data_IF_411804113678
#
_entry.id   IF_411804113678
#
_cell.length_a   1.000
_cell.length_b   1.000
_cell.length_c   1.000
_cell.angle_alpha   90.00
_cell.angle_beta   90.00
_cell.angle_gamma   90.00
#
_symmetry.space_group_name_H-M   'P 1'
#
loop_
_entity.id
_entity.type
_entity.pdbx_description
1 polymer ?
#
# COMPACT_ATOMS: atom_id res chain seq x y z
N UNK A 1 63.90 -38.21 43.77
CA UNK A 1 64.40 -37.12 43.20
C UNK A 1 63.59 -36.54 41.64
N UNK A 2 62.07 -36.62 41.16
CA UNK A 2 61.65 -36.93 39.93
C UNK A 2 61.55 -35.62 39.47
N UNK A 3 62.47 -35.26 38.83
CA UNK A 3 62.12 -33.85 37.76
C UNK A 3 60.60 -33.29 37.94
N UNK A 4 60.25 -32.29 37.72
CA UNK A 4 58.62 -31.73 37.19
C UNK A 4 58.37 -31.63 35.78
N UNK A 5 57.05 -31.51 35.77
CA UNK A 5 56.45 -31.71 35.05
C UNK A 5 56.95 -30.18 33.45
N UNK A 6 56.86 -30.62 32.15
CA UNK A 6 56.38 -29.81 31.35
C UNK A 6 55.15 -30.14 30.64
N UNK A 7 54.12 -29.82 30.90
CA UNK A 7 53.13 -29.55 29.96
C UNK A 7 53.10 -28.64 29.11
N UNK A 8 53.05 -28.30 27.68
CA UNK A 8 53.17 -26.94 26.71
C UNK A 8 51.90 -26.84 26.61
N UNK A 9 51.32 -25.37 27.04
CA UNK A 9 50.00 -24.89 26.84
C UNK A 9 49.85 -25.07 25.63
N UNK A 10 48.79 -25.27 25.20
CA UNK A 10 48.30 -25.92 24.09
C UNK A 10 47.54 -23.96 23.69
N UNK A 11 48.05 -23.35 22.76
CA UNK A 11 47.79 -22.16 22.44
C UNK A 11 46.83 -22.26 21.44
N UNK A 12 45.47 -22.83 21.90
CA UNK A 12 44.38 -22.38 21.28
C UNK A 12 43.87 -21.13 21.06
N UNK A 13 44.59 -21.18 19.44
CA UNK A 13 44.02 -19.83 18.96
C UNK A 13 42.84 -19.76 18.12
N UNK A 14 41.78 -19.30 19.01
CA UNK A 14 40.81 -18.75 18.22
C UNK A 14 41.19 -18.00 17.11
N UNK A 15 41.00 -19.02 15.81
CA UNK A 15 40.68 -18.11 14.84
C UNK A 15 39.50 -17.12 14.71
N UNK A 16 39.54 -16.43 15.28
CA UNK A 16 38.78 -15.10 15.46
C UNK A 16 38.50 -15.00 13.69
N UNK A 17 37.52 -15.50 13.14
CA UNK A 17 37.04 -15.44 11.40
C UNK A 17 37.32 -13.72 11.41
N UNK A 18 37.60 -13.68 10.08
CA UNK A 18 38.60 -12.10 9.82
C UNK A 18 37.16 -11.20 9.76
N UNK A 19 35.82 -11.67 9.87
CA UNK A 19 34.60 -10.90 9.64
C UNK A 19 34.36 -10.36 10.66
N UNK A 20 34.74 -10.91 11.89
CA UNK A 20 34.97 -10.00 13.39
C UNK A 20 35.08 -9.11 13.73
N UNK A 21 36.74 -8.80 12.51
CA UNK A 21 37.43 -7.45 13.24
C UNK A 21 37.32 -6.86 12.30
N UNK A 22 36.14 -6.99 11.13
CA UNK A 22 36.25 -6.17 10.19
C UNK A 22 35.23 -4.98 10.68
N UNK A 23 35.20 -3.57 10.57
CA UNK A 23 34.58 -2.50 11.15
C UNK A 23 32.87 -2.45 10.45
N UNK A 24 32.12 -1.81 11.13
CA UNK A 24 30.82 -2.41 10.74
C UNK A 24 30.14 -1.13 9.43
N UNK A 25 30.93 -0.70 9.23
CA UNK A 25 30.63 0.04 7.86
C UNK A 25 31.34 -0.31 6.58
N UNK A 26 32.50 -0.72 6.46
CA UNK A 26 33.15 -2.32 5.63
C UNK A 26 32.22 -2.97 5.53
N UNK A 27 31.69 -3.42 6.83
CA UNK A 27 30.52 -4.92 6.36
C UNK A 27 28.95 -4.29 5.46
N UNK A 28 28.86 -3.29 5.89
CA UNK A 28 27.37 -2.34 5.71
C UNK A 28 27.75 -2.35 3.88
N UNK A 29 29.40 -1.66 3.66
CA UNK A 29 29.45 -1.08 2.36
C UNK A 29 29.08 -2.49 1.69
N UNK A 30 29.90 -3.68 2.12
CA UNK A 30 29.81 -4.87 1.42
C UNK A 30 28.21 -5.35 1.26
N UNK A 31 27.42 -5.40 2.19
CA UNK A 31 26.03 -5.97 2.21
C UNK A 31 25.08 -5.02 1.12
N UNK A 32 25.66 -3.08 1.16
CA UNK A 32 24.35 -2.46 0.23
C UNK A 32 24.19 -3.18 -0.83
N UNK A 33 25.38 -3.91 -2.02
CA UNK A 33 24.57 -4.18 -3.30
C UNK A 33 23.92 -5.11 -3.00
N UNK A 34 23.76 -5.99 -2.44
CA UNK A 34 22.91 -6.68 -2.86
C UNK A 34 21.51 -6.72 -2.52
N UNK A 35 20.54 -7.73 -3.27
CA UNK A 35 18.66 -7.43 -3.41
C UNK A 35 18.51 -7.39 -1.94
N UNK A 36 17.35 -7.02 -1.55
CA UNK A 36 16.39 -7.11 -0.40
C UNK A 36 16.51 -8.91 0.00
N UNK A 37 16.32 -9.26 -0.87
CA UNK A 37 15.49 -11.03 -0.97
C UNK A 37 17.01 -11.63 -0.02
N UNK A 38 18.22 -11.36 -1.05
CA UNK A 38 19.66 -11.58 -1.10
C UNK A 38 20.08 -11.51 0.92
N UNK A 39 19.81 -9.81 1.03
CA UNK A 39 20.01 -9.17 2.68
C UNK A 39 19.32 -10.36 3.55
N UNK A 40 18.32 -10.38 3.57
CA UNK A 40 17.46 -11.65 4.27
C UNK A 40 17.79 -12.81 4.64
N UNK A 41 18.56 -13.35 4.22
CA UNK A 41 19.40 -14.57 3.53
C UNK A 41 20.73 -14.93 4.66
N UNK A 42 21.70 -13.56 4.81
CA UNK A 42 22.54 -13.01 5.42
C UNK A 42 22.10 -13.19 6.98
N UNK A 43 20.62 -12.50 7.38
CA UNK A 43 20.28 -11.99 8.69
C UNK A 43 20.79 -13.34 9.81
N UNK A 44 20.28 -14.82 9.51
CA UNK A 44 20.55 -15.95 10.59
C UNK A 44 21.93 -15.99 10.94
N UNK A 45 23.30 -15.19 10.09
CA UNK A 45 24.45 -15.82 10.23
C UNK A 45 25.02 -15.29 11.49
N UNK A 46 24.73 -14.22 11.71
CA UNK A 46 25.35 -13.74 13.43
C UNK A 46 24.27 -12.46 13.59
N UNK A 47 24.59 -12.31 15.15
CA UNK A 47 23.68 -10.98 15.88
C UNK A 47 24.13 -9.77 15.23
N UNK A 48 25.29 -9.50 14.72
CA UNK A 48 25.98 -8.55 14.00
C UNK A 48 25.16 -7.96 13.21
N UNK A 49 25.59 -8.75 11.93
CA UNK A 49 25.17 -8.97 10.44
C UNK A 49 23.61 -9.16 10.75
N UNK A 50 22.97 -9.50 11.35
CA UNK A 50 21.56 -9.46 11.11
C UNK A 50 21.02 -8.03 11.89
N UNK A 51 21.93 -7.52 12.92
CA UNK A 51 21.59 -6.00 12.96
C UNK A 51 21.95 -5.07 12.14
N UNK A 52 22.82 -5.27 11.41
CA UNK A 52 23.47 -4.35 10.04
C UNK A 52 22.47 -4.87 8.90
N UNK A 53 22.14 -6.02 8.47
CA UNK A 53 21.44 -5.99 7.67
C UNK A 53 19.55 -5.58 7.53
N UNK A 54 19.24 -5.81 9.18
CA UNK A 54 18.13 -4.60 9.70
C UNK A 54 17.97 -3.56 9.72
N UNK A 55 18.89 -2.84 9.68
CA UNK A 55 19.32 -1.01 10.04
C UNK A 55 19.20 -0.73 7.95
N UNK A 56 20.44 -1.70 7.26
CA UNK A 56 19.69 -1.51 5.98
C UNK A 56 18.41 -1.64 4.96
N UNK A 57 17.34 -2.66 5.83
CA UNK A 57 16.38 -3.09 5.41
C UNK A 57 15.79 -1.87 5.53
N UNK A 58 15.92 -1.29 6.83
CA UNK A 58 15.00 -0.49 7.23
C UNK A 58 14.87 1.17 6.36
N UNK A 59 16.46 1.38 5.66
CA UNK A 59 16.44 2.68 5.32
C UNK A 59 15.93 2.33 3.92
N UNK A 60 15.74 1.21 3.24
CA UNK A 60 15.59 0.92 2.17
C UNK A 60 13.92 0.88 1.82
N UNK A 61 13.00 0.06 3.11
CA UNK A 61 12.05 0.63 2.95
C UNK A 61 11.52 1.89 3.31
N UNK A 62 11.94 2.92 3.71
CA UNK A 62 11.82 4.09 4.05
C UNK A 62 12.07 5.17 2.46
N UNK A 63 12.97 4.90 2.27
CA UNK A 63 13.22 5.28 0.73
C UNK A 63 12.87 4.86 -0.21
N UNK A 64 12.18 3.71 0.09
CA UNK A 64 11.44 3.61 -1.72
C UNK A 64 10.14 3.77 -1.19
N UNK A 65 9.20 4.33 0.23
CA UNK A 65 8.38 4.36 0.16
C UNK A 65 7.59 5.30 -0.44
N UNK A 66 8.47 6.72 -0.39
CA UNK A 66 8.00 7.86 -1.56
C UNK A 66 7.95 8.04 -2.31
N UNK A 67 8.67 6.78 -3.39
CA UNK A 67 8.44 5.98 -4.46
C UNK A 67 8.88 7.89 -5.50
N UNK A 68 10.04 7.99 -5.63
CA UNK A 68 10.53 9.16 -6.25
C UNK A 68 10.87 9.21 -7.83
N UNK A 69 10.76 7.83 -8.74
CA UNK A 69 10.74 7.30 -10.07
C UNK A 69 9.28 6.79 -10.34
N UNK A 70 8.20 6.47 -9.58
CA UNK A 70 7.44 5.83 -9.67
C UNK A 70 5.98 6.29 -9.22
N UNK A 71 4.97 6.18 -9.63
CA UNK A 71 3.82 6.25 -9.01
C UNK A 71 2.79 5.20 -8.76
N UNK A 72 2.14 5.10 -7.56
CA UNK A 72 1.13 4.12 -7.66
C UNK A 72 -0.31 4.42 -7.91
N UNK A 73 -1.15 3.36 -8.55
CA UNK A 73 -2.23 3.59 -8.99
C UNK A 73 -3.05 2.64 -8.32
N UNK A 74 -4.37 2.90 -8.27
CA UNK A 74 -5.35 2.28 -7.76
C UNK A 74 -6.23 1.74 -8.36
N UNK A 75 -7.14 0.61 -9.04
CA UNK A 75 -8.12 0.50 -9.68
C UNK A 75 -8.81 0.04 -8.43
N UNK A 76 -10.37 0.16 -8.54
CA UNK A 76 -11.53 -0.05 -7.28
C UNK A 76 -12.54 0.04 -7.78
N UNK A 77 -13.46 -1.17 -8.45
CA UNK A 77 -14.51 -1.34 -9.12
C UNK A 77 -15.72 -2.62 -8.93
N UNK A 78 -16.83 -2.17 -9.10
CA UNK A 78 -17.65 -3.21 -9.50
C UNK A 78 -17.22 -4.07 -10.93
N UNK A 79 -17.38 -5.65 -10.60
CA UNK A 79 -16.77 -5.96 -11.96
C UNK A 79 -17.85 -5.81 -13.50
N UNK A 80 -18.93 -5.20 -13.37
CA UNK A 80 -19.48 -5.26 -14.44
C UNK A 80 -19.28 -3.65 -14.64
N UNK A 81 -18.44 -2.80 -14.01
CA UNK A 81 -17.84 -1.59 -14.57
C UNK A 81 -16.17 -1.16 -14.81
N UNK A 82 -15.35 -2.27 -14.97
CA UNK A 82 -14.05 -3.09 -15.32
C UNK A 82 -13.65 -1.86 -16.10
N UNK A 83 -14.38 -1.29 -17.38
CA UNK A 83 -13.83 -1.01 -18.51
C UNK A 83 -14.17 0.50 -18.38
N UNK A 84 -15.10 0.71 -17.42
CA UNK A 84 -15.26 2.85 -17.97
C UNK A 84 -14.87 2.97 -16.07
N UNK A 85 -14.61 2.22 -15.22
CA UNK A 85 -13.76 2.98 -14.19
C UNK A 85 -12.72 3.55 -14.38
N UNK A 86 -12.11 4.74 -13.86
CA UNK A 86 -10.44 5.47 -13.85
C UNK A 86 -9.83 4.59 -12.81
N UNK A 87 -8.83 4.68 -13.32
CA UNK A 87 -7.92 4.40 -12.04
C UNK A 87 -7.68 5.96 -10.80
N UNK A 88 -7.48 5.50 -10.15
CA UNK A 88 -6.93 6.60 -8.55
C UNK A 88 -5.59 7.05 -9.19
N UNK A 89 -5.19 7.73 -8.78
CA UNK A 89 -3.44 8.17 -8.54
C UNK A 89 -3.63 8.17 -7.20
N UNK A 90 -2.44 8.11 -6.64
CA UNK A 90 -1.91 7.57 -4.88
C UNK A 90 -0.76 8.56 -4.35
N UNK A 91 -0.95 9.70 -4.00
CA UNK A 91 -0.21 10.32 -3.19
C UNK A 91 0.14 10.14 -2.01
N UNK A 92 1.02 9.92 -1.63
CA UNK A 92 2.28 9.64 -0.51
C UNK A 92 2.19 10.44 0.68
N UNK A 93 1.72 9.61 1.47
CA UNK A 93 1.21 10.96 2.76
C UNK A 93 2.44 10.53 3.84
N UNK A 94 3.35 9.41 4.34
CA UNK A 94 4.04 8.73 5.27
C UNK A 94 4.18 7.44 5.56
N UNK A 95 4.58 6.71 6.73
CA UNK A 95 4.76 5.93 6.97
C UNK A 95 4.32 5.53 8.66
N UNK A 96 3.55 4.52 8.30
CA UNK A 96 2.31 3.95 9.19
C UNK A 96 2.48 3.06 9.95
N UNK A 97 2.76 2.41 11.45
CA UNK A 97 2.52 0.97 11.38
C UNK A 97 0.93 0.78 11.60
N UNK A 98 0.55 -0.80 11.25
CA UNK A 98 -0.57 -1.26 10.82
C UNK A 98 -1.58 -0.70 11.10
N UNK A 99 -1.93 -0.01 12.66
CA UNK A 99 -2.95 0.46 12.78
C UNK A 99 -3.05 1.73 12.85
N UNK A 100 -2.36 2.22 11.37
CA UNK A 100 -2.20 3.97 11.88
C UNK A 100 -1.39 4.42 12.97
N UNK A 101 -0.57 3.59 13.43
CA UNK A 101 0.05 4.51 15.03
C UNK A 101 1.52 4.96 13.91
N UNK A 102 1.97 6.06 15.12
CA UNK A 102 3.36 6.74 14.54
C UNK A 102 4.49 5.12 14.71
N UNK A 103 5.31 5.23 14.36
CA UNK A 103 6.17 4.05 14.82
C UNK A 103 7.27 4.81 15.34
N UNK A 104 7.58 4.21 16.57
CA UNK A 104 8.64 4.54 17.16
C UNK A 104 10.22 4.09 16.47
N UNK A 105 11.10 5.08 16.45
CA UNK A 105 12.30 5.47 15.90
C UNK A 105 13.43 4.68 15.96
N UNK A 106 13.47 3.93 17.71
CA UNK A 106 14.40 3.27 17.83
C UNK A 106 14.70 1.88 17.66
N UNK A 107 16.02 1.78 17.45
CA UNK A 107 16.64 0.58 16.67
C UNK A 107 15.88 -0.19 16.16
N UNK A 108 15.42 -0.60 15.45
CA UNK A 108 14.02 -1.24 14.65
C UNK A 108 14.99 -2.97 14.76
N UNK A 109 13.64 -3.71 15.50
CA UNK A 109 14.05 -5.18 15.21
C UNK A 109 13.28 -5.64 13.63
N UNK A 110 13.88 -6.55 13.55
CA UNK A 110 13.43 -7.46 11.94
C UNK A 110 12.61 -7.92 11.66
N UNK A 111 11.65 -7.73 13.20
CA UNK A 111 10.12 -7.99 13.13
C UNK A 111 9.36 -6.85 13.02
N UNK A 112 9.91 -5.90 13.64
CA UNK A 112 9.15 -4.33 13.08
C UNK A 112 8.88 -3.64 11.68
N UNK A 113 9.95 -4.12 11.27
CA UNK A 113 9.95 -3.73 9.37
C UNK A 113 8.85 -4.47 9.00
N UNK A 114 8.35 -5.56 9.75
CA UNK A 114 6.94 -6.03 9.32
C UNK A 114 5.78 -5.24 9.19
N UNK A 115 5.45 -4.59 10.32
CA UNK A 115 4.33 -3.77 10.44
C UNK A 115 4.10 -2.57 9.90
N UNK A 116 5.43 -2.13 9.13
CA UNK A 116 5.72 -1.02 8.53
C UNK A 116 4.60 -0.75 6.77
N UNK A 117 3.78 0.39 7.05
CA UNK A 117 3.02 0.79 5.84
C UNK A 117 3.43 1.70 5.52
N UNK A 118 3.31 2.27 4.08
CA UNK A 118 3.28 3.34 3.73
C UNK A 118 1.76 3.33 3.20
N UNK A 119 2.03 5.04 3.73
CA UNK A 119 0.03 5.26 3.79
C UNK A 119 0.13 6.61 2.31
N UNK A 120 -1.01 6.08 1.29
CA UNK A 120 -1.24 7.19 0.34
C UNK A 120 -2.44 7.88 0.03
N UNK A 121 -2.75 8.94 -0.30
CA UNK A 121 -4.36 9.40 -0.68
C UNK A 121 -4.25 9.19 -1.98
N UNK A 122 -5.51 7.93 -2.30
CA UNK A 122 -6.41 8.13 -3.26
C UNK A 122 -6.87 9.22 -3.75
N UNK A 123 -6.85 9.65 -5.02
CA UNK A 123 -7.13 10.78 -5.87
C UNK A 123 -7.49 10.37 -7.12
N UNK A 124 -8.72 11.56 -7.74
CA UNK A 124 -8.47 10.82 -8.84
C UNK A 124 -7.47 11.57 -9.79
N UNK A 125 -6.66 10.53 -10.82
CA UNK A 125 -5.54 11.04 -11.56
C UNK A 125 -6.43 12.14 -12.42
N UNK A 126 -5.30 13.33 -12.61
CA UNK A 126 -5.67 14.68 -13.38
C UNK A 126 -6.41 14.76 -14.98
N UNK A 127 -6.11 13.43 -15.42
CA UNK A 127 -6.82 13.41 -17.04
C UNK A 127 -8.01 12.40 -17.07
N UNK A 128 -8.22 12.39 -15.83
CA UNK A 128 -9.74 11.75 -15.30
C UNK A 128 -10.59 13.12 -14.59
N UNK A 129 -10.16 14.23 -14.44
CA UNK A 129 -10.65 15.03 -13.58
C UNK A 129 -11.51 15.59 -14.85
N UNK A 130 -11.05 15.69 -15.95
CA UNK A 130 -12.15 16.92 -16.88
C UNK A 130 -13.50 16.16 -17.48
N UNK A 131 -13.85 14.57 -17.17
CA UNK A 131 -15.21 14.11 -17.77
C UNK A 131 -15.76 13.80 -16.37
N UNK A 132 -15.56 14.62 -15.46
CA UNK A 132 -16.42 14.51 -14.13
C UNK A 132 -16.85 16.33 -14.14
N UNK A 133 -16.30 17.03 -15.06
CA UNK A 133 -16.32 18.56 -15.06
C UNK A 133 -17.45 18.65 -15.89
N UNK A 134 -17.65 17.86 -17.07
CA UNK A 134 -18.18 18.03 -18.04
C UNK A 134 -19.95 17.06 -18.13
N UNK A 135 -20.35 15.96 -16.64
CA UNK A 135 -21.50 15.49 -16.25
C UNK A 135 -22.09 16.80 -15.58
N UNK A 136 -21.49 17.61 -14.88
CA UNK A 136 -22.25 18.76 -14.02
C UNK A 136 -23.44 19.39 -15.41
N UNK A 137 -24.62 19.34 -14.62
CA UNK A 137 -25.50 20.08 -15.52
C UNK A 137 -25.19 21.98 -15.18
N UNK A 138 -25.26 22.38 -16.08
CA UNK A 138 -25.39 23.78 -15.88
C UNK A 138 -26.07 24.66 -14.57
N UNK A 139 -26.78 23.74 -14.09
CA UNK A 139 -27.66 24.45 -13.09
C UNK A 139 -27.84 24.89 -11.64
N UNK A 140 -26.75 24.52 -11.34
CA UNK A 140 -26.35 24.34 -9.91
C UNK A 140 -24.89 24.75 -9.67
N UNK A 141 -24.57 26.43 -10.48
CA UNK A 141 -23.55 27.44 -9.67
C UNK A 141 -23.78 28.33 -8.05
N UNK A 142 -23.38 27.62 -7.37
CA UNK A 142 -23.71 28.06 -6.17
C UNK A 142 -21.67 28.68 -5.89
N UNK A 143 -21.09 29.68 -5.76
CA UNK A 143 -19.78 29.74 -5.41
C UNK A 143 -19.20 29.74 -4.42
N UNK A 144 -19.07 28.17 -4.02
CA UNK A 144 -18.44 27.77 -2.94
C UNK A 144 -17.26 27.64 -3.02
N UNK A 145 -16.29 28.35 -2.30
CA UNK A 145 -14.90 28.50 -2.46
C UNK A 145 -14.09 27.27 -3.14
N UNK A 146 -13.47 26.99 -3.71
CA UNK A 146 -12.11 26.36 -4.72
C UNK A 146 -11.18 25.51 -3.81
N UNK A 147 -11.54 24.73 -3.01
CA UNK A 147 -10.98 23.44 -2.77
C UNK A 147 -11.33 22.50 -3.75
N UNK A 148 -10.80 22.61 -4.59
CA UNK A 148 -10.35 20.88 -5.22
C UNK A 148 -10.90 19.73 -4.33
N UNK A 149 -11.81 19.85 -4.70
CA UNK A 149 -12.52 18.32 -3.55
C UNK A 149 -11.86 17.27 -4.73
N UNK A 150 -10.75 16.97 -4.84
CA UNK A 150 -10.09 15.69 -5.74
C UNK A 150 -10.48 14.32 -5.18
N UNK A 151 -11.28 14.31 -4.37
CA UNK A 151 -11.46 12.71 -2.87
C UNK A 151 -12.38 11.99 -4.37
N UNK A 152 -11.31 10.94 -3.79
CA UNK A 152 -11.49 9.93 -4.79
C UNK A 152 -13.20 9.32 -4.06
N UNK A 153 -14.06 8.41 -4.65
CA UNK A 153 -15.42 7.81 -4.28
C UNK A 153 -16.13 6.96 -5.17
N UNK A 154 -16.30 5.61 -4.42
CA UNK A 154 -16.90 4.83 -4.97
C UNK A 154 -18.46 4.86 -4.59
N UNK A 155 -19.42 4.27 -5.51
CA UNK A 155 -21.13 4.45 -5.26
C UNK A 155 -21.05 2.80 -5.13
N UNK A 156 -21.99 2.33 -4.12
CA UNK A 156 -22.49 0.97 -4.07
C UNK A 156 -23.39 1.01 -3.46
N UNK A 157 -24.37 0.04 -4.51
CA UNK A 157 -25.98 -0.08 -4.50
C UNK A 157 -25.92 -1.46 -4.32
N UNK A 158 -26.94 -1.83 -3.01
CA UNK A 158 -27.06 -3.11 -2.05
C UNK A 158 -28.84 -2.92 -2.97
N UNK A 159 -29.28 -4.33 -3.74
CA UNK A 159 -30.98 -4.51 -4.23
C UNK A 159 -31.35 -4.87 -2.32
N UNK A 160 -32.94 -5.51 -2.35
CA UNK A 160 -33.24 -6.23 -1.16
C UNK A 160 -33.03 -7.81 -0.97
N UNK A 161 -32.68 -7.49 -0.27
CA UNK A 161 -32.04 -8.58 0.89
C UNK A 161 -30.66 -8.75 0.35
N UNK A 162 -30.22 -8.72 -0.42
CA UNK A 162 -28.38 -8.07 -0.75
C UNK A 162 -27.21 -7.87 0.46
N UNK A 163 -26.67 -8.94 1.44
CA UNK A 163 -26.04 -8.93 2.25
C UNK A 163 -24.35 -7.95 2.02
N UNK A 164 -23.71 -7.83 0.74
CA UNK A 164 -22.77 -7.15 0.47
C UNK A 164 -22.81 -7.03 -1.14
N UNK A 165 -21.69 -6.01 -1.15
CA UNK A 165 -21.33 -5.85 -2.53
C UNK A 165 -19.85 -6.28 -2.81
N UNK A 166 -19.96 -6.64 -3.73
CA UNK A 166 -18.02 -7.36 -4.37
C UNK A 166 -17.43 -6.21 -5.11
N UNK A 167 -16.44 -6.15 -4.62
CA UNK A 167 -15.73 -4.25 -5.72
C UNK A 167 -13.99 -5.40 -5.82
N UNK A 168 -13.81 -5.29 -7.29
CA UNK A 168 -12.47 -5.58 -7.45
C UNK A 168 -11.14 -4.58 -7.07
N UNK A 169 -10.21 -4.82 -6.83
CA UNK A 169 -8.87 -3.82 -6.29
C UNK A 169 -7.65 -4.62 -6.80
N UNK A 170 -7.23 -3.47 -7.64
CA UNK A 170 -5.78 -3.96 -8.37
C UNK A 170 -5.02 -2.62 -8.08
N UNK A 171 -3.77 -3.18 -7.17
CA UNK A 171 -2.62 -2.01 -6.98
C UNK A 171 -1.31 -2.15 -7.77
N UNK A 172 -1.05 -0.93 -8.83
CA UNK A 172 -0.45 -0.93 -9.24
C UNK A 172 1.04 -0.31 -9.30
N UNK A 173 2.55 -0.42 -8.98
CA UNK A 173 3.10 0.37 -9.40
C UNK A 173 3.59 0.83 -10.49
N UNK A 174 3.77 2.18 -10.90
CA UNK A 174 3.64 2.47 -12.46
C UNK A 174 4.82 3.24 -12.65
N UNK A 175 5.84 3.12 -13.88
CA UNK A 175 6.75 3.99 -14.15
C UNK A 175 6.13 4.66 -15.65
N UNK A 176 5.98 6.13 -15.27
CA UNK A 176 5.48 6.99 -16.34
C UNK A 176 6.50 7.07 -17.60
N UNK A 177 6.12 6.88 -18.79
CA UNK A 177 7.01 7.34 -19.69
C UNK A 177 7.03 8.90 -20.74
N UNK A 178 8.05 8.72 -21.07
CA UNK A 178 7.99 10.61 -21.95
C UNK A 178 6.84 11.49 -22.30
N UNK A 179 5.17 10.04 -22.17
CA UNK A 179 4.54 10.71 -22.65
C UNK A 179 3.21 10.71 -21.32
N UNK A 180 2.63 11.50 -21.19
CA UNK A 180 1.60 11.14 -20.43
C UNK A 180 0.50 10.35 -20.44
N UNK A 181 0.09 9.53 -19.25
CA UNK A 181 -1.00 8.40 -20.27
C UNK A 181 0.22 6.89 -20.67
N UNK A 182 1.44 6.98 -20.47
CA UNK A 182 2.06 5.88 -21.19
C UNK A 182 3.04 5.38 -20.05
N UNK A 183 2.90 4.22 -19.46
CA UNK A 183 4.12 3.87 -18.61
C UNK A 183 5.23 2.95 -19.31
N UNK A 184 6.09 3.22 -18.75
CA UNK A 184 7.17 2.17 -19.10
C UNK A 184 7.33 0.77 -18.05
N UNK A 185 7.38 0.77 -16.71
CA UNK A 185 7.16 -0.13 -16.15
C UNK A 185 5.88 -0.27 -15.47
N UNK A 186 5.02 -1.59 -15.23
CA UNK A 186 4.01 -2.12 -14.65
C UNK A 186 4.26 -3.34 -13.72
N UNK A 187 4.43 -3.09 -12.98
CA UNK A 187 4.19 -4.11 -10.92
C UNK A 187 3.55 -4.25 -10.41
N UNK A 188 2.42 -5.23 -11.02
CA UNK A 188 1.50 -5.64 -9.52
C UNK A 188 1.67 -5.74 -8.26
N UNK A 189 1.16 -4.79 -7.66
CA UNK A 189 1.71 -5.42 -6.16
C UNK A 189 0.12 -6.34 -5.66
N UNK A 190 -0.91 -6.22 -6.00
CA UNK A 190 -2.05 -7.01 -5.29
C UNK A 190 -3.15 -6.46 -6.47
N UNK A 191 -3.55 -7.74 -6.74
CA UNK A 191 -5.10 -8.33 -7.65
C UNK A 191 -5.88 -9.02 -6.45
N UNK A 192 -6.89 -8.35 -6.55
CA UNK A 192 -7.69 -9.33 -5.76
C UNK A 192 -9.32 -8.73 -5.55
N UNK A 193 -10.08 -9.05 -4.40
CA UNK A 193 -11.55 -8.83 -4.26
C UNK A 193 -11.69 -8.15 -3.04
N UNK A 194 -12.49 -7.11 -2.61
CA UNK A 194 -13.30 -6.65 -1.52
C UNK A 194 -14.46 -7.03 -1.19
N UNK A 195 -14.79 -7.39 -0.18
CA UNK A 195 -16.40 -7.41 0.15
C UNK A 195 -16.81 -6.40 1.25
N UNK A 196 -17.51 -5.71 0.52
CA UNK A 196 -18.48 -4.06 1.73
C UNK A 196 -19.67 -5.01 2.04
N UNK A 197 -19.86 -5.30 3.22
CA UNK A 197 -21.29 -6.16 3.85
C UNK A 197 -22.30 -4.66 4.08
N UNK A 198 -23.47 -5.16 4.12
CA UNK A 198 -24.80 -3.99 4.30
C UNK A 198 -24.59 -3.77 5.57
N UNK A 199 -24.13 -4.60 6.79
CA UNK A 199 -23.82 -4.24 8.20
C UNK A 199 -22.59 -3.29 9.00
N UNK A 200 -21.73 -3.48 8.15
CA UNK A 200 -20.50 -3.01 7.64
C UNK A 200 -20.48 -1.21 7.33
N UNK A 201 -21.34 -1.52 6.48
CA UNK A 201 -21.74 0.23 5.68
C UNK A 201 -22.42 0.59 6.67
N UNK A 202 -23.93 0.20 6.96
CA UNK A 202 -24.77 0.66 7.84
C UNK A 202 -23.56 1.45 9.18
N UNK A 203 -22.99 0.63 9.84
CA UNK A 203 -22.27 0.74 11.24
C UNK A 203 -21.34 1.83 10.94
N UNK A 204 -20.72 1.94 9.65
CA UNK A 204 -19.87 3.00 9.36
C UNK A 204 -20.40 4.40 9.26
N UNK A 205 -21.35 4.16 7.99
CA UNK A 205 -22.25 5.42 7.81
C UNK A 205 -22.92 6.23 8.96
N UNK A 206 -23.53 5.57 10.22
CA UNK A 206 -23.43 6.06 11.85
C UNK A 206 -22.89 6.37 12.87
N UNK A 207 -21.21 6.47 11.99
CA UNK A 207 -20.20 6.52 13.29
C UNK A 207 -20.12 8.19 13.20
N UNK A 208 -20.33 8.98 13.92
CA UNK A 208 -20.44 10.13 14.62
C UNK A 208 -18.64 10.74 14.78
N UNK A 209 -17.77 10.13 15.22
CA UNK A 209 -16.58 10.52 15.30
C UNK A 209 -15.49 9.86 14.15
N UNK A 210 -15.77 10.65 13.85
CA UNK A 210 -14.37 10.42 12.04
C UNK A 210 -13.02 10.62 12.83
N UNK A 211 -12.55 10.78 13.80
CA UNK A 211 -11.34 11.38 13.89
C UNK A 211 -10.69 10.04 14.65
N UNK A 212 -11.15 8.83 15.23
CA UNK A 212 -10.57 7.60 15.78
C UNK A 212 -9.74 6.83 14.17
N UNK A 213 -8.63 6.96 13.81
CA UNK A 213 -7.98 5.65 12.58
C UNK A 213 -8.11 4.57 13.81
N UNK A 214 -9.58 4.25 13.39
CA UNK A 214 -9.70 2.93 13.78
C UNK A 214 -9.61 1.85 12.83
N UNK A 215 -8.46 0.55 12.94
CA UNK A 215 -8.50 -0.21 12.15
C UNK A 215 -9.53 -1.21 11.70
N UNK A 216 -10.59 -0.95 11.95
CA UNK A 216 -12.51 -1.42 11.81
C UNK A 216 -12.55 -1.07 10.27
N UNK A 217 -11.99 0.35 9.81
CA UNK A 217 -12.52 1.14 8.68
C UNK A 217 -11.56 0.91 7.47
N UNK A 218 -10.87 -0.32 7.84
CA UNK A 218 -9.24 -0.96 7.10
C UNK A 218 -10.20 -2.41 6.46
N UNK A 219 -10.01 -1.84 5.32
CA UNK A 219 -10.50 -3.56 4.29
C UNK A 219 -9.25 -4.12 3.69
N UNK A 220 -9.15 -5.27 4.02
CA UNK A 220 -7.83 -5.57 3.72
C UNK A 220 -7.53 -6.30 2.43
N UNK A 221 -7.07 -5.94 1.13
CA UNK A 221 -6.92 -7.15 -0.10
C UNK A 221 -6.25 -8.64 0.24
N UNK A 222 -7.02 -9.29 0.09
CA UNK A 222 -6.35 -10.69 0.21
C UNK A 222 -6.26 -10.81 2.13
N UNK A 223 -5.17 -11.80 2.19
CA UNK A 223 -5.13 -12.44 3.43
C UNK A 223 -3.89 -12.42 3.98
N UNK A 224 -2.91 -11.39 3.56
CA UNK A 224 -1.49 -11.16 4.24
C UNK A 224 -1.86 -9.73 4.50
N UNK A 225 -2.43 -8.79 4.71
CA UNK A 225 -2.91 -7.96 5.09
C UNK A 225 -1.52 -7.25 4.62
N UNK A 226 -1.13 -7.18 3.19
CA UNK A 226 -0.32 -6.34 2.71
C UNK A 226 -0.68 -5.00 1.81
N UNK A 227 -1.97 -4.89 1.26
CA UNK A 227 -2.90 -3.76 0.77
C UNK A 227 -3.75 -3.52 1.81
N UNK A 228 -4.16 -2.22 2.50
CA UNK A 228 -5.78 -2.25 2.90
C UNK A 228 -6.26 -0.86 2.62
N UNK A 229 -7.30 -0.27 2.36
CA UNK A 229 -8.32 0.64 2.16
C UNK A 229 -9.03 1.10 2.69
N UNK A 230 -8.83 2.51 3.36
CA UNK A 230 -9.36 2.84 4.59
C UNK A 230 -10.49 3.88 3.80
N UNK A 231 -11.54 4.03 4.35
CA UNK A 231 -12.82 4.20 3.58
C UNK A 231 -13.95 5.18 5.04
N UNK A 232 -14.18 6.02 4.48
CA UNK A 232 -15.83 6.72 4.98
C UNK A 232 -16.31 6.21 4.04
N UNK A 233 -17.52 5.90 4.88
CA UNK A 233 -19.09 5.96 4.52
C UNK A 233 -19.91 6.52 4.69
N UNK A 234 -20.78 7.46 3.60
CA UNK A 234 -22.41 8.27 4.14
C UNK A 234 -22.86 7.51 3.09
N UNK A 235 -23.96 7.34 3.96
CA UNK A 235 -25.56 7.04 3.20
C UNK A 235 -26.15 7.66 2.64
N UNK A 236 -26.32 7.52 1.22
CA UNK A 236 -26.91 8.42 0.18
C UNK A 236 -28.33 8.05 -0.28
N UNK A 237 -29.45 9.30 -0.55
CA UNK A 237 -30.17 9.23 -0.88
C UNK A 237 -30.32 7.92 -2.13
N UNK A 238 -31.12 7.43 -2.30
CA UNK A 238 -31.41 6.75 -3.94
C UNK A 238 -32.99 6.91 -4.08
N UNK A 239 -33.53 6.74 -5.26
CA UNK A 239 -35.16 7.09 -5.67
C UNK A 239 -35.14 5.41 -5.51
N UNK A 240 -34.43 4.63 -5.40
CA UNK A 240 -35.06 2.98 -4.93
C UNK A 240 -35.07 3.00 -3.82
N UNK A 241 -34.65 3.60 -2.75
CA UNK A 241 -35.23 3.33 -1.52
C UNK A 241 -36.95 3.72 -0.86
N UNK A 242 -37.20 2.78 0.02
CA UNK A 242 -38.25 2.29 0.03
C UNK A 242 -38.93 3.38 0.99
N UNK A 243 -40.02 4.01 0.96
CA UNK A 243 -40.67 4.83 2.10
C UNK A 243 -41.17 4.46 3.12
N UNK A 244 -41.10 2.65 3.12
CA UNK A 244 -41.74 2.50 4.30
C UNK A 244 -40.78 0.43 3.92
N UNK A 245 -40.21 0.80 5.56
CA UNK A 245 -39.61 -1.14 5.06
C UNK A 245 -40.23 -1.62 6.74
N UNK A 246 -40.48 -2.93 6.81
CA UNK A 246 -40.63 -3.43 7.75
C UNK A 246 -39.43 -3.64 8.78
N UNK A 247 -39.48 -4.40 10.12
CA UNK A 247 -38.05 -4.23 11.25
C UNK A 247 -37.68 -5.56 10.51
N UNK A 248 -37.82 -6.78 10.37
CA UNK A 248 -37.35 -7.93 9.38
C UNK A 248 -36.62 -7.66 7.84
N UNK A 249 -36.97 -6.45 7.23
CA UNK A 249 -37.04 -6.16 5.73
C UNK A 249 -35.65 -6.03 5.66
N UNK A 250 -34.46 -5.72 4.50
CA UNK A 250 -33.26 -5.57 4.02
C UNK A 250 -33.49 -4.74 2.63
N UNK A 251 -33.97 -3.78 2.87
CA UNK A 251 -34.34 -3.02 1.55
C UNK A 251 -33.48 -2.41 0.70
N UNK A 252 -33.54 -1.87 -0.33
CA UNK A 252 -32.54 -1.11 -1.03
C UNK A 252 -31.71 -0.05 -0.27
N UNK A 253 -30.58 -0.20 -0.40
CA UNK A 253 -29.71 0.91 0.34
C UNK A 253 -28.89 1.02 -1.18
N UNK A 254 -28.29 2.66 -0.76
CA UNK A 254 -27.10 2.88 -1.36
C UNK A 254 -26.52 3.63 -0.30
N UNK A 255 -24.91 3.55 -0.84
CA UNK A 255 -23.62 4.15 -0.12
C UNK A 255 -22.67 4.90 -0.99
N UNK A 256 -22.51 5.82 -0.50
CA UNK A 256 -21.20 6.44 -1.15
C UNK A 256 -19.67 6.27 -0.10
N UNK A 257 -19.15 5.51 -0.86
CA UNK A 257 -17.53 5.40 -0.24
C UNK A 257 -16.49 6.35 -0.72
N UNK A 258 -15.97 6.78 0.33
CA UNK A 258 -14.82 7.88 0.19
C UNK A 258 -13.33 7.43 0.53
N UNK A 259 -12.67 7.31 -0.58
CA UNK A 259 -10.94 6.20 0.09
C UNK A 259 -10.95 7.60 0.35
N UNK A 260 -10.06 7.06 1.95
CA UNK A 260 -9.74 7.78 2.65
C UNK A 260 -8.09 8.00 2.64
N UNK A 261 -7.52 6.40 3.07
CA UNK A 261 -6.37 6.20 2.62
C UNK A 261 -6.07 4.82 2.20
N UNK A 262 -4.85 4.49 1.04
CA UNK A 262 -4.38 3.26 0.70
C UNK A 262 -2.88 2.68 1.44
N UNK A 263 -3.13 1.76 2.14
CA UNK A 263 -1.95 1.57 2.77
C UNK A 263 -1.21 0.45 2.41
N UNK A 264 0.14 0.28 2.02
CA UNK A 264 0.89 -0.97 1.39
C UNK A 264 1.88 -0.81 1.77
N UNK A 265 2.28 -2.66 2.75
CA UNK A 265 3.28 -2.82 3.20
C UNK A 265 4.57 -2.40 2.45
N UNK A 266 5.50 -1.45 3.05
CA UNK A 266 6.51 -1.19 2.64
C UNK A 266 7.68 -2.54 1.94
N UNK A 267 7.62 -3.60 3.02
CA UNK A 267 8.51 -4.29 2.32
C UNK A 267 7.80 -5.40 0.39
N UNK A 268 6.02 -4.68 0.41
CA UNK A 268 5.84 -4.77 -0.77
C UNK A 268 6.43 -4.65 -1.49
N UNK A 269 6.07 -3.15 -1.12
CA UNK A 269 6.17 -2.13 -2.31
C UNK A 269 7.88 -1.70 -2.52
N UNK A 270 9.10 -1.67 -1.68
CA UNK A 270 9.95 -1.89 -2.15
C UNK A 270 10.91 -3.10 -3.23
N UNK A 271 10.34 -4.45 -2.51
CA UNK A 271 9.75 -5.63 -3.84
C UNK A 271 9.37 -5.00 -5.10
N UNK A 272 8.42 -4.73 -5.65
CA UNK A 272 8.12 -4.28 -6.74
C UNK A 272 8.77 -2.68 -7.15
N UNK A 273 9.13 -2.22 -6.23
CA UNK A 273 10.32 -1.38 -6.84
C UNK A 273 11.78 -1.59 -7.66
N UNK A 274 11.96 -2.63 -6.55
CA UNK A 274 13.26 -3.63 -7.33
C UNK A 274 13.16 -4.61 -9.08
N UNK A 275 11.59 -4.93 -8.84
CA UNK A 275 11.16 -5.72 -10.03
C UNK A 275 10.98 -4.70 -10.79
N UNK A 276 10.31 -3.24 -10.74
CA UNK A 276 10.38 -1.84 -11.55
C UNK A 276 11.45 -1.69 -12.16
N UNK A 277 12.60 -1.92 -11.74
CA UNK A 277 13.83 -1.39 -12.17
C UNK A 277 14.40 -2.52 -13.25
N UNK A 278 14.19 -3.94 -12.90
CA UNK A 278 14.64 -4.65 -13.56
C UNK A 278 13.55 -4.65 -14.92
N UNK A 279 12.29 -4.58 -15.19
CA UNK A 279 11.39 -4.31 -16.15
C UNK A 279 11.78 -3.13 -17.34
N UNK A 280 11.95 -2.14 -16.23
CA UNK A 280 12.79 -1.16 -17.24
C UNK A 280 13.72 -1.02 -17.87
N UNK A 281 14.80 -1.86 -17.51
CA UNK A 281 16.21 -2.32 -18.20
C UNK A 281 15.34 -2.94 -19.39
N UNK A 282 14.75 -4.66 -19.08
CA UNK A 282 14.42 -5.58 -20.25
C UNK A 282 13.47 -4.51 -21.16
N UNK A 283 12.53 -3.50 -20.91
CA UNK A 283 11.20 -2.75 -21.58
C UNK A 283 12.24 -1.23 -22.10
N UNK A 284 13.47 -1.37 -22.14
CA UNK A 284 14.26 -0.37 -23.10
C UNK A 284 13.74 -0.24 -24.49
N UNK A 285 12.77 0.56 -24.99
CA UNK A 285 11.92 1.10 -25.94
C UNK A 285 10.60 0.26 -26.68
N UNK A 286 10.11 0.07 -25.07
CA UNK A 286 8.36 -0.62 -25.34
C UNK A 286 8.10 0.38 -24.40
N UNK A 287 6.51 0.77 -24.95
CA UNK A 287 5.67 1.46 -23.54
C UNK A 287 3.93 0.71 -23.70
N UNK A 288 3.97 0.58 -22.66
CA UNK A 288 2.42 -0.12 -21.93
C UNK A 288 1.14 0.77 -22.04
N UNK A 289 0.41 0.71 -22.37
CA UNK A 289 -0.87 1.13 -22.51
C UNK A 289 -1.76 0.82 -21.21
N UNK A 290 -2.64 1.14 -20.27
CA UNK A 290 -3.04 0.99 -18.94
C UNK A 290 -4.95 1.28 -19.30
N UNK A 291 -5.50 -0.03 -19.90
CA UNK A 291 -7.08 0.10 -20.50
C UNK A 291 -7.00 1.02 -18.98
N UNK A 292 -7.78 2.17 -18.91
CA UNK A 292 -8.56 2.80 -17.90
C UNK A 292 -7.64 3.85 -17.49
N UNK A 293 -6.64 4.35 -18.01
CA UNK A 293 -6.35 5.76 -18.63
C UNK A 293 -6.45 6.71 -19.92
N UNK A 294 -7.67 7.52 -19.81
CA UNK A 294 -8.07 7.47 -21.16
C UNK A 294 -7.49 7.78 -22.39
N UNK A 295 -8.62 7.29 -22.82
CA UNK A 295 -8.05 7.93 -24.68
C UNK A 295 -9.08 8.90 -24.65
#
# INVERSE_FOLDING_TARGET
MQPELREPESMMTTHDSFIDVLPNETLTSILTPFSTQDLLSFAPINRRICSLVTRLLHQRLLQAAPLPDNKLILECYHPSDQLYTPYLACRYQGIVGQDGQPISEDMPELSDLRALYASYKPVFAPENRSIKRSRRRPTEAQPSDDVEDDTATQDVNLDDGEMFSQLCAVTNLVKEGPRSGLFISHVNIVDGVIRVFRKWLAKMASRQDKSQSDSENIIWIGTRNNVGIRFSVAQAASETMPLISGPDDDPPVHYKLVYEELLVRTSSLLVAVEQSAVQEIGNSGKTLVIHGAAM
#
